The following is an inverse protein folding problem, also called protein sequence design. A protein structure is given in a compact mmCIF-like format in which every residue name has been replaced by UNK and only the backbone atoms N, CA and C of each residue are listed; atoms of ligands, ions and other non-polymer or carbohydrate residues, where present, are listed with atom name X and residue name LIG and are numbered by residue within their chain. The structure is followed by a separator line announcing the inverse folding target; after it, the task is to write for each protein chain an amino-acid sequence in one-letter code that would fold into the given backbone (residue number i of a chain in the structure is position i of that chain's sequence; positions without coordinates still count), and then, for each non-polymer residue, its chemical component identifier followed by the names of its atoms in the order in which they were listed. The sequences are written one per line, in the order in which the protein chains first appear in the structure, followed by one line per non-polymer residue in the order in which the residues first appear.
data_IF_703963224469
#
_entry.id   IF_703963224469
#
_cell.length_a   1.000
_cell.length_b   1.000
_cell.length_c   1.000
_cell.angle_alpha   90.00
_cell.angle_beta   90.00
_cell.angle_gamma   90.00
#
_symmetry.space_group_name_H-M   'P 1'
#
loop_
_entity.id
_entity.type
_entity.pdbx_description
1 polymer ?
#
# COMPACT_ATOMS: atom_id res chain seq x y z
N UNK A 1 2.44 66.88 -27.18
CA UNK A 1 3.14 65.36 -28.03
C UNK A 1 3.51 64.37 -27.07
N UNK A 2 4.01 64.62 -26.02
CA UNK A 2 4.75 63.79 -24.80
C UNK A 2 3.79 62.95 -24.48
N UNK A 3 2.22 63.41 -24.09
CA UNK A 3 1.55 62.68 -23.49
C UNK A 3 1.18 61.31 -24.06
N UNK A 4 1.06 61.13 -25.61
CA UNK A 4 0.95 59.98 -26.50
C UNK A 4 2.03 58.82 -26.63
N UNK A 5 2.97 59.99 -26.39
CA UNK A 5 4.35 58.11 -26.07
C UNK A 5 4.06 57.22 -24.57
N UNK A 6 3.91 57.90 -23.59
CA UNK A 6 3.95 57.50 -22.17
C UNK A 6 2.87 56.60 -22.35
N UNK A 7 1.81 55.95 -22.75
CA UNK A 7 0.77 55.08 -22.86
C UNK A 7 1.16 54.21 -23.53
N UNK A 8 2.07 54.32 -25.08
CA UNK A 8 2.72 52.99 -25.49
C UNK A 8 3.46 52.45 -24.99
N UNK A 9 4.36 52.98 -23.79
CA UNK A 9 5.42 52.27 -23.39
C UNK A 9 4.86 51.16 -22.45
N UNK A 10 3.90 51.96 -21.43
CA UNK A 10 3.11 51.15 -20.76
C UNK A 10 2.09 50.02 -20.34
N UNK A 11 1.76 50.00 -22.49
CA UNK A 11 0.78 49.14 -23.17
C UNK A 11 2.03 48.14 -23.65
N UNK A 12 3.49 48.08 -23.55
CA UNK A 12 4.43 47.26 -24.05
C UNK A 12 4.96 46.71 -22.94
N UNK A 13 4.20 46.93 -21.60
CA UNK A 13 4.91 46.29 -20.28
C UNK A 13 4.10 45.18 -19.52
N UNK A 14 2.78 44.97 -20.41
CA UNK A 14 1.48 44.11 -20.40
C UNK A 14 2.04 43.25 -21.03
N UNK A 15 2.97 43.33 -21.82
CA UNK A 15 2.79 41.72 -23.15
C UNK A 15 3.49 40.59 -22.65
N UNK A 16 3.79 40.16 -21.48
CA UNK A 16 4.73 38.98 -21.07
C UNK A 16 4.38 37.86 -20.24
N UNK A 17 2.96 37.58 -19.84
CA UNK A 17 2.54 36.51 -19.26
C UNK A 17 1.69 36.17 -20.22
N UNK A 18 2.03 35.64 -20.78
CA UNK A 18 1.73 34.50 -22.13
C UNK A 18 2.05 32.95 -21.59
N UNK A 19 0.64 32.71 -20.52
CA UNK A 19 0.47 31.36 -19.91
C UNK A 19 0.49 30.75 -20.99
N UNK A 20 1.72 29.94 -21.95
CA UNK A 20 1.49 28.41 -22.74
C UNK A 20 0.45 27.44 -22.62
N UNK A 21 -0.44 27.12 -22.92
CA UNK A 21 -0.93 25.83 -23.22
C UNK A 21 0.01 24.66 -22.68
N UNK A 22 -0.48 24.31 -21.24
CA UNK A 22 0.44 22.95 -20.75
C UNK A 22 -0.12 21.80 -21.22
N UNK A 23 0.19 21.52 -21.79
CA UNK A 23 0.60 19.62 -22.98
C UNK A 23 1.01 18.86 -21.76
N UNK A 24 0.28 17.95 -21.52
CA UNK A 24 0.85 17.14 -20.48
C UNK A 24 1.96 16.29 -21.23
N UNK A 25 1.74 16.11 -22.34
CA UNK A 25 2.75 15.55 -23.78
C UNK A 25 4.61 16.05 -23.08
N UNK A 26 4.39 17.32 -23.20
CA UNK A 26 5.62 18.13 -23.64
C UNK A 26 6.25 19.07 -21.81
N UNK A 27 5.32 18.76 -21.29
CA UNK A 27 5.17 19.92 -19.92
C UNK A 27 5.02 18.38 -18.70
N UNK A 28 6.05 19.22 -17.48
CA UNK A 28 5.66 18.26 -16.03
C UNK A 28 4.42 19.02 -15.52
N UNK A 29 2.99 18.68 -15.63
CA UNK A 29 2.24 18.75 -14.80
C UNK A 29 1.55 17.82 -13.38
N UNK A 30 1.27 18.99 -12.75
CA UNK A 30 0.56 18.69 -11.16
C UNK A 30 -0.79 18.03 -11.06
N UNK A 31 -0.34 17.08 -11.15
CA UNK A 31 -1.70 16.08 -10.82
C UNK A 31 -2.44 14.81 -9.59
N UNK A 32 -3.66 14.52 -9.48
CA UNK A 32 -4.15 14.00 -8.44
C UNK A 32 -4.63 12.93 -8.94
N UNK A 33 -4.02 11.55 -8.56
CA UNK A 33 -4.10 10.52 -9.19
C UNK A 33 -4.50 9.01 -8.32
N UNK A 34 -6.07 9.10 -8.16
CA UNK A 34 -6.17 7.95 -7.47
C UNK A 34 -5.28 6.21 -8.32
N UNK A 35 -5.26 5.12 -7.23
CA UNK A 35 -4.90 4.31 -7.66
C UNK A 35 -4.73 2.99 -7.13
N UNK A 36 -5.69 2.11 -8.37
CA UNK A 36 -5.19 0.68 -7.27
C UNK A 36 -4.08 -0.31 -7.68
N UNK A 37 -3.74 -0.93 -6.34
CA UNK A 37 -2.41 -1.65 -6.26
C UNK A 37 -2.46 -2.98 -6.02
N UNK A 38 -1.36 -4.08 -6.49
CA UNK A 38 -1.43 -5.54 -6.48
C UNK A 38 -0.14 -5.65 -6.18
N UNK A 39 0.81 -6.28 -5.41
CA UNK A 39 1.95 -7.28 -5.01
C UNK A 39 1.75 -8.33 -4.34
N UNK A 40 2.81 -8.95 -4.97
CA UNK A 40 3.07 -10.28 -3.80
C UNK A 40 4.62 -10.49 -3.31
N UNK A 41 4.71 -10.34 -1.78
CA UNK A 41 5.64 -10.02 -0.90
C UNK A 41 5.92 -11.15 -0.46
N UNK A 42 7.10 -11.45 -0.58
CA UNK A 42 8.00 -12.56 0.63
C UNK A 42 8.06 -12.17 1.84
N UNK A 43 7.96 -12.86 3.09
CA UNK A 43 8.08 -12.50 4.33
C UNK A 43 9.54 -12.91 4.63
N UNK A 44 9.99 -11.97 5.24
CA UNK A 44 11.24 -12.16 6.11
C UNK A 44 11.05 -11.69 7.87
N UNK A 45 12.54 -11.27 8.33
CA UNK A 45 12.27 -11.68 9.69
C UNK A 45 11.82 -12.39 10.75
N UNK A 46 10.96 -11.91 11.87
CA UNK A 46 9.86 -12.53 12.59
C UNK A 46 8.94 -13.12 11.91
N UNK A 47 7.96 -12.55 11.16
CA UNK A 47 7.37 -12.79 10.15
C UNK A 47 7.55 -14.34 9.52
N UNK A 48 9.04 -14.12 8.73
CA UNK A 48 9.12 -15.55 8.19
C UNK A 48 8.90 -16.72 8.90
N UNK A 49 9.13 -16.53 10.29
CA UNK A 49 8.60 -17.34 11.55
C UNK A 49 7.71 -18.46 11.55
N UNK A 50 6.27 -17.54 11.33
CA UNK A 50 5.25 -17.62 10.91
C UNK A 50 4.18 -17.88 10.00
N UNK A 51 4.63 -17.08 8.75
CA UNK A 51 4.11 -16.88 7.85
C UNK A 51 4.85 -17.16 6.29
N UNK A 52 4.23 -17.62 5.48
CA UNK A 52 4.65 -17.96 4.36
C UNK A 52 4.57 -16.35 3.25
N UNK A 53 4.89 -16.18 2.18
CA UNK A 53 4.86 -15.40 1.41
C UNK A 53 3.62 -14.72 0.61
N UNK A 54 2.70 -13.56 1.13
CA UNK A 54 1.82 -13.26 0.44
C UNK A 54 1.52 -12.40 -0.59
N UNK A 55 0.05 -11.79 -0.75
CA UNK A 55 0.00 -10.91 -1.39
C UNK A 55 -0.89 -9.86 -0.78
N UNK A 56 -1.23 -8.43 -1.70
CA UNK A 56 -1.26 -7.57 -0.99
C UNK A 56 -2.49 -6.92 -2.18
N UNK A 57 -3.54 -6.23 -1.81
CA UNK A 57 -4.30 -5.51 -2.61
C UNK A 57 -4.63 -4.61 -2.14
N UNK A 58 -4.68 -3.29 -2.64
CA UNK A 58 -5.46 -2.08 -2.00
C UNK A 58 -5.36 -0.97 -3.35
N UNK A 59 -5.85 0.29 -2.50
CA UNK A 59 -5.82 1.83 -3.38
C UNK A 59 -4.81 2.29 -2.81
N UNK A 60 -5.06 4.14 -2.89
CA UNK A 60 -4.26 4.82 -2.82
C UNK A 60 -4.55 6.54 -3.57
N UNK A 61 -4.22 6.93 -2.85
CA UNK A 61 -4.60 8.79 -3.85
C UNK A 61 -2.59 8.98 -3.84
N UNK A 62 -2.43 9.39 -5.02
CA UNK A 62 -1.12 10.05 -5.12
C UNK A 62 -1.05 11.41 -5.92
N UNK A 63 -0.41 12.26 -4.91
CA UNK A 63 -0.46 13.90 -5.38
C UNK A 63 1.11 14.32 -6.21
N UNK A 64 0.76 14.10 -7.59
CA UNK A 64 2.40 14.98 -7.73
C UNK A 64 2.15 16.12 -8.66
N UNK A 65 3.57 16.91 -8.56
CA UNK A 65 3.69 18.78 -8.19
C UNK A 65 4.16 18.88 -9.85
N UNK A 66 4.32 20.01 -10.61
CA UNK A 66 4.99 20.32 -11.52
C UNK A 66 6.39 19.94 -11.96
N UNK A 67 6.99 19.57 -10.35
CA UNK A 67 8.47 19.14 -10.22
C UNK A 67 8.61 17.67 -9.99
N UNK A 68 7.63 16.64 -10.62
CA UNK A 68 7.69 15.76 -9.77
C UNK A 68 8.20 15.47 -9.05
N UNK A 69 7.35 15.74 -7.86
CA UNK A 69 7.68 15.62 -6.56
C UNK A 69 6.33 14.76 -6.40
N UNK A 70 6.37 13.86 -5.09
CA UNK A 70 5.30 12.68 -5.68
C UNK A 70 4.95 12.29 -4.06
N UNK A 71 3.48 12.65 -3.64
CA UNK A 71 3.59 12.32 -2.09
C UNK A 71 1.65 11.28 -2.44
N UNK A 72 1.64 10.09 -1.71
CA UNK A 72 1.06 9.00 -1.49
C UNK A 72 0.34 9.02 0.22
N UNK A 73 -0.80 8.47 -0.41
CA UNK A 73 -1.63 7.51 1.04
C UNK A 73 -1.72 6.80 0.32
N UNK A 74 -1.69 5.48 0.72
CA UNK A 74 -1.82 4.24 0.49
C UNK A 74 -2.70 3.08 1.47
N UNK A 75 -3.62 2.29 1.55
CA UNK A 75 -3.85 1.46 2.27
C UNK A 75 -3.81 0.16 1.76
N UNK A 76 -3.60 -1.19 2.10
CA UNK A 76 -3.23 -2.22 1.48
C UNK A 76 -4.08 -3.36 2.26
N UNK A 77 -4.65 -4.38 2.06
CA UNK A 77 -4.74 -5.37 2.95
C UNK A 77 -4.01 -6.33 2.30
N UNK A 78 -3.52 -7.41 3.39
CA UNK A 78 -2.60 -8.57 3.35
C UNK A 78 -3.63 -9.57 3.21
N UNK A 79 -3.08 -10.56 2.62
CA UNK A 79 -3.55 -12.44 2.22
C UNK A 79 -2.56 -12.93 1.98
N UNK A 80 -2.69 -14.08 2.95
CA UNK A 80 -1.69 -15.69 2.41
C UNK A 80 -2.85 -16.34 3.15
N UNK A 81 -2.16 -17.78 2.51
CA UNK A 81 -2.65 -19.04 2.94
C UNK A 81 -1.71 -19.95 3.41
N UNK A 82 -0.72 -19.73 4.04
CA UNK A 82 0.66 -20.50 4.38
C UNK A 82 0.97 -20.08 5.57
N UNK A 83 0.50 -20.76 6.82
CA UNK A 83 1.05 -20.90 8.17
C UNK A 83 1.98 -21.72 8.62
N UNK A 84 3.68 -21.31 9.09
CA UNK A 84 4.34 -22.03 9.00
C UNK A 84 4.53 -23.28 10.69
N UNK A 85 4.03 -22.25 11.15
CA UNK A 85 3.76 -23.04 13.18
C UNK A 85 2.54 -23.33 13.33
N UNK A 86 1.54 -23.63 12.33
CA UNK A 86 0.33 -24.36 12.65
C UNK A 86 0.09 -24.87 14.00
N UNK A 87 0.78 -26.08 13.93
CA UNK A 87 0.47 -27.36 14.74
C UNK A 87 1.16 -26.83 16.05
N UNK A 88 2.37 -25.96 16.32
CA UNK A 88 2.09 -25.64 17.93
C UNK A 88 1.97 -24.61 18.29
N UNK A 89 0.91 -23.79 17.23
CA UNK A 89 0.06 -22.48 17.75
C UNK A 89 -1.17 -23.30 18.14
N UNK A 90 -1.55 -24.41 17.41
CA UNK A 90 -2.92 -24.75 17.88
C UNK A 90 -2.67 -26.25 18.87
N UNK A 91 -1.48 -26.61 19.28
CA UNK A 91 -1.25 -27.66 20.21
C UNK A 91 -2.10 -28.37 21.45
N UNK A 92 -2.56 -27.25 21.82
CA UNK A 92 -3.38 -26.94 23.27
C UNK A 92 -5.28 -27.52 22.66
N UNK A 93 -4.99 -27.68 21.48
CA UNK A 93 -6.59 -28.34 20.58
C UNK A 93 -6.26 -29.30 20.04
N UNK A 94 -5.39 -29.63 19.70
CA UNK A 94 -5.22 -30.78 19.05
C UNK A 94 -5.23 -32.10 19.92
N UNK A 95 -5.40 -32.99 18.93
CA UNK A 95 -5.59 -34.42 19.73
C UNK A 95 -3.98 -35.05 19.53
N UNK A 96 -3.73 -36.28 19.81
CA UNK A 96 -2.49 -37.03 19.78
C UNK A 96 -2.02 -37.17 18.21
N UNK A 97 -3.20 -37.14 17.52
CA UNK A 97 -3.34 -37.43 16.32
C UNK A 97 -3.35 -35.82 15.48
N UNK A 98 -2.79 -34.57 15.98
CA UNK A 98 -3.30 -33.45 15.02
C UNK A 98 -4.61 -33.07 14.57
N UNK A 99 -5.25 -33.44 15.04
CA UNK A 99 -6.88 -33.57 14.61
C UNK A 99 -7.16 -32.34 15.48
N UNK A 100 -8.72 -31.75 15.27
CA UNK A 100 -9.19 -31.04 16.66
C UNK A 100 -10.54 -31.73 16.19
N UNK A 101 -10.90 -32.06 17.69
CA UNK A 101 -12.43 -32.69 17.26
C UNK A 101 -14.08 -31.62 17.39
N UNK A 102 -14.40 -31.48 16.94
CA UNK A 102 -15.72 -30.40 16.99
C UNK A 102 -16.64 -31.06 17.64
N UNK A 103 -17.97 -30.06 18.10
CA UNK A 103 -18.57 -30.46 18.93
C UNK A 103 -19.84 -31.62 18.28
N UNK A 104 -19.69 -32.03 17.45
CA UNK A 104 -20.67 -33.23 17.07
C UNK A 104 -19.66 -34.49 17.41
N UNK A 105 -18.40 -33.93 17.83
CA UNK A 105 -17.23 -35.66 17.91
C UNK A 105 -17.03 -35.71 16.82
N UNK A 106 -16.87 -34.99 15.93
CA UNK A 106 -16.00 -35.50 14.41
C UNK A 106 -15.07 -34.73 14.27
N UNK A 107 -13.93 -35.09 13.08
CA UNK A 107 -13.01 -33.88 12.75
C UNK A 107 -13.64 -32.67 12.52
N UNK A 108 -12.78 -31.82 12.86
CA UNK A 108 -13.25 -29.92 12.59
C UNK A 108 -12.49 -29.89 10.88
N UNK A 109 -13.09 -29.03 9.96
CA UNK A 109 -12.55 -28.75 8.91
C UNK A 109 -12.31 -27.43 9.16
N UNK A 110 -11.16 -27.05 8.84
CA UNK A 110 -10.41 -25.27 9.72
C UNK A 110 -9.57 -25.42 8.33
N UNK A 111 -9.70 -23.81 8.29
CA UNK A 111 -8.12 -23.17 7.15
C UNK A 111 -7.44 -22.28 7.98
N UNK A 112 -6.40 -22.33 7.74
CA UNK A 112 -5.52 -20.66 8.14
C UNK A 112 -5.06 -19.97 6.98
N UNK A 113 -5.30 -18.66 7.83
CA UNK A 113 -5.11 -17.90 7.14
C UNK A 113 -4.10 -16.03 7.17
N UNK A 114 -2.97 -15.82 6.33
CA UNK A 114 -2.60 -14.49 6.95
C UNK A 114 -3.42 -13.05 6.45
N UNK A 115 -3.89 -12.51 7.64
CA UNK A 115 -4.90 -11.37 7.49
C UNK A 115 -4.15 -10.07 8.04
N UNK A 116 -4.30 -9.00 7.51
CA UNK A 116 -3.57 -7.99 7.80
C UNK A 116 -3.78 -6.32 7.06
N UNK A 117 -3.74 -5.54 7.54
CA UNK A 117 -3.40 -3.89 7.15
C UNK A 117 -2.41 -3.37 6.89
N UNK A 118 -1.79 -2.75 5.67
CA UNK A 118 -1.32 -1.44 5.71
C UNK A 118 -1.15 -0.58 5.32
N UNK A 119 -1.59 0.75 6.25
CA UNK A 119 -2.01 2.07 5.87
C UNK A 119 -0.74 2.81 5.73
N UNK A 120 0.32 3.43 4.62
CA UNK A 120 1.24 3.87 4.44
C UNK A 120 0.79 5.49 3.74
N UNK A 121 1.67 6.78 4.51
CA UNK A 121 1.92 8.13 3.95
C UNK A 121 3.39 7.74 3.39
N UNK A 122 3.55 8.18 2.00
CA UNK A 122 4.74 8.40 1.55
C UNK A 122 5.59 9.60 0.73
N UNK A 123 6.26 9.49 0.31
CA UNK A 123 6.92 11.05 -0.30
C UNK A 123 8.02 10.44 -1.43
N UNK A 124 8.75 11.07 -1.97
CA UNK A 124 9.46 10.88 -2.93
C UNK A 124 9.01 11.84 -4.46
N UNK A 125 10.15 10.99 -5.53
CA UNK A 125 10.37 11.73 -6.76
C UNK A 125 10.13 10.97 -8.27
N UNK A 126 9.92 11.83 -9.26
CA UNK A 126 9.42 11.06 -10.15
C UNK A 126 11.10 11.40 -10.96
N UNK A 127 12.30 10.77 -11.38
CA UNK A 127 13.56 11.13 -11.91
C UNK A 127 13.06 10.83 -13.58
N UNK A 128 13.24 11.76 -14.28
CA UNK A 128 12.85 11.41 -15.57
C UNK A 128 14.22 11.05 -16.44
N UNK A 129 14.42 10.02 -15.81
CA UNK A 129 14.93 8.70 -17.02
C UNK A 129 14.26 7.82 -17.44
N UNK A 130 15.00 7.01 -18.86
CA UNK A 130 14.22 6.26 -19.74
C UNK A 130 13.21 6.80 -19.79
N UNK A 131 12.71 8.31 -19.87
CA UNK A 131 11.62 8.98 -20.32
C UNK A 131 11.08 8.83 -21.51
N UNK A 132 9.47 8.56 -21.48
CA UNK A 132 8.41 8.58 -22.60
C UNK A 132 7.81 10.18 -22.45
N UNK A 133 7.67 10.61 -21.56
CA UNK A 133 7.91 12.07 -21.56
C UNK A 133 7.99 12.71 -20.38
N UNK A 134 8.03 13.90 -19.80
CA UNK A 134 8.38 14.74 -18.61
C UNK A 134 8.15 14.03 -17.57
N UNK A 135 7.01 13.09 -17.58
CA UNK A 135 5.87 13.05 -16.44
C UNK A 135 6.72 11.49 -15.96
N UNK A 136 6.96 10.88 -16.95
CA UNK A 136 7.84 9.31 -17.10
C UNK A 136 8.85 9.35 -16.38
N UNK A 137 9.22 7.70 -15.78
CA UNK A 137 10.66 7.71 -15.45
C UNK A 137 10.30 6.88 -13.99
N UNK A 138 11.66 6.78 -13.69
CA UNK A 138 11.88 6.09 -12.49
C UNK A 138 11.72 6.64 -11.07
N UNK A 139 11.03 6.27 -10.56
CA UNK A 139 10.23 6.94 -9.16
C UNK A 139 10.58 5.82 -8.00
N UNK A 140 10.99 6.80 -7.51
CA UNK A 140 11.68 6.48 -5.76
C UNK A 140 10.83 7.23 -4.69
N UNK A 141 10.27 6.36 -3.95
CA UNK A 141 9.32 6.81 -2.60
C UNK A 141 10.28 5.93 -1.39
N UNK A 142 9.90 6.89 -0.28
CA UNK A 142 10.54 6.72 0.81
C UNK A 142 8.98 7.02 1.87
N UNK A 143 8.43 6.41 2.55
CA UNK A 143 7.14 6.58 3.75
C UNK A 143 7.37 5.87 4.85
N UNK A 144 6.46 6.29 5.83
CA UNK A 144 5.77 5.92 7.12
C UNK A 144 4.34 5.55 7.14
N UNK A 145 4.01 4.15 8.14
CA UNK A 145 2.61 3.57 8.14
C UNK A 145 2.59 2.75 9.43
N UNK A 146 1.42 2.29 9.30
CA UNK A 146 0.83 1.49 10.33
C UNK A 146 0.34 0.48 9.90
N UNK A 147 0.76 -0.94 10.13
CA UNK A 147 1.23 -2.69 9.95
C UNK A 147 0.26 -3.13 10.92
N UNK A 148 -0.56 -3.82 10.40
CA UNK A 148 -1.67 -4.70 11.31
C UNK A 148 -1.41 -6.06 10.72
N UNK A 149 -0.98 -7.10 11.63
CA UNK A 149 -1.36 -8.81 10.58
C UNK A 149 -1.83 -9.38 11.73
N UNK A 150 -2.55 -10.66 11.62
CA UNK A 150 -3.05 -11.23 12.04
C UNK A 150 -3.38 -13.38 11.26
N UNK A 151 -3.41 -14.24 12.07
CA UNK A 151 -3.85 -15.51 11.67
C UNK A 151 -5.10 -15.51 11.52
N UNK A 152 -6.10 -15.93 10.82
CA UNK A 152 -7.32 -16.02 10.84
C UNK A 152 -7.67 -17.25 10.24
N UNK A 153 -8.09 -18.09 11.49
CA UNK A 153 -9.07 -19.36 11.76
C UNK A 153 -10.20 -18.95 11.13
N UNK A 154 -10.55 -19.84 10.00
CA UNK A 154 -11.61 -20.33 9.52
C UNK A 154 -12.08 -21.46 9.65
N UNK A 155 -13.20 -21.70 10.17
CA UNK A 155 -13.65 -23.23 10.60
C UNK A 155 -15.06 -23.32 9.91
N UNK A 156 -15.74 -24.36 8.88
CA UNK A 156 -16.42 -24.56 8.45
C UNK A 156 -17.44 -24.62 8.66
N UNK A 157 -18.57 -24.08 8.70
CA UNK A 157 -20.06 -24.21 9.93
C UNK A 157 -19.58 -23.77 11.30
N UNK A 158 -18.42 -23.11 11.87
CA UNK A 158 -18.69 -23.08 13.39
C UNK A 158 -18.36 -24.24 14.16
N UNK A 159 -18.11 -25.63 13.38
CA UNK A 159 -18.36 -26.52 14.19
C UNK A 159 -17.65 -26.69 15.57
N UNK A 160 -16.23 -26.41 15.57
CA UNK A 160 -15.04 -26.75 16.72
C UNK A 160 -15.02 -25.15 17.81
N UNK A 161 -15.91 -24.84 18.47
CA UNK A 161 -15.99 -23.85 19.35
C UNK A 161 -14.60 -23.42 20.05
N UNK A 162 -13.61 -24.07 20.19
CA UNK A 162 -12.44 -24.07 20.95
C UNK A 162 -11.50 -23.30 19.86
N UNK A 163 -11.74 -22.69 18.93
CA UNK A 163 -11.23 -22.03 17.59
C UNK A 163 -11.93 -21.27 16.85
N UNK A 164 -13.54 -20.88 17.69
CA UNK A 164 -13.69 -20.06 16.97
C UNK A 164 -14.28 -19.01 17.47
N UNK A 165 -14.87 -17.72 17.20
CA UNK A 165 -14.97 -16.25 17.69
C UNK A 165 -14.12 -15.97 18.98
N UNK A 166 -14.24 -15.84 20.02
CA UNK A 166 -13.49 -15.07 21.05
C UNK A 166 -12.41 -15.65 21.72
N UNK A 167 -12.42 -17.12 21.56
CA UNK A 167 -11.34 -18.12 21.55
C UNK A 167 -10.25 -18.01 20.40
N UNK A 168 -10.55 -17.91 18.89
CA UNK A 168 -9.85 -17.71 18.11
C UNK A 168 -8.81 -16.35 18.20
N UNK A 169 -8.88 -15.32 18.50
CA UNK A 169 -8.20 -14.57 19.50
C UNK A 169 -6.82 -15.11 20.29
N UNK A 170 -7.18 -16.15 21.05
CA UNK A 170 -6.23 -16.39 22.10
C UNK A 170 -4.85 -17.28 20.99
N UNK A 171 -5.31 -17.47 19.88
CA UNK A 171 -4.44 -18.08 18.34
C UNK A 171 -4.39 -17.05 17.58
N UNK A 172 -5.03 -16.35 17.17
CA UNK A 172 -4.84 -15.46 15.77
C UNK A 172 -3.29 -14.49 15.98
N UNK A 173 -2.86 -14.21 16.76
CA UNK A 173 -1.09 -13.74 16.83
C UNK A 173 -1.29 -12.58 15.92
N UNK A 174 -2.48 -11.24 16.62
CA UNK A 174 -2.39 -10.50 16.36
C UNK A 174 -1.06 -9.76 16.64
N UNK A 175 -0.84 -8.66 15.45
CA UNK A 175 0.43 -8.03 16.03
C UNK A 175 0.59 -6.88 14.85
N UNK A 176 0.52 -5.59 15.42
CA UNK A 176 0.62 -4.27 15.56
C UNK A 176 1.98 -3.62 15.22
N UNK A 177 2.23 -2.14 14.72
CA UNK A 177 2.79 -1.62 15.07
C UNK A 177 3.20 -0.21 13.82
N UNK A 178 4.26 0.30 13.82
CA UNK A 178 4.81 1.74 12.64
C UNK A 178 5.64 0.78 11.70
N UNK A 179 5.61 1.37 10.72
CA UNK A 179 6.19 0.82 9.61
C UNK A 179 6.86 1.73 8.60
N UNK A 180 8.33 1.53 8.34
CA UNK A 180 8.72 2.20 7.08
C UNK A 180 8.47 1.14 5.67
N UNK A 181 8.35 2.14 4.74
CA UNK A 181 8.03 1.64 3.39
C UNK A 181 8.84 2.24 2.49
N UNK A 182 9.79 1.68 1.46
CA UNK A 182 10.75 2.25 0.77
C UNK A 182 9.91 1.44 -0.94
N UNK A 183 9.85 2.40 -1.95
CA UNK A 183 9.91 1.87 -3.34
C UNK A 183 10.65 2.04 -4.17
N UNK A 184 11.01 1.11 -5.28
CA UNK A 184 11.54 1.83 -6.14
C UNK A 184 11.00 1.18 -7.58
N UNK A 185 10.68 1.98 -8.87
CA UNK A 185 10.25 0.90 -9.93
C UNK A 185 9.77 2.18 -10.83
N UNK A 186 9.22 2.02 -12.13
CA UNK A 186 8.93 2.80 -13.08
C UNK A 186 7.85 3.42 -13.28
N UNK A 187 7.37 4.16 -13.13
CA UNK A 187 5.95 5.43 -13.59
C UNK A 187 6.24 5.47 -14.58
N UNK A 188 4.89 5.41 -15.28
CA UNK A 188 4.27 5.59 -16.47
C UNK A 188 3.57 6.30 -16.64
N UNK A 189 3.05 7.30 -17.26
CA UNK A 189 1.92 8.18 -17.76
C UNK A 189 1.99 8.01 -19.33
N UNK A 190 1.31 8.03 -19.81
CA UNK A 190 0.88 7.80 -21.26
C UNK A 190 0.21 8.91 -21.65
N UNK A 191 0.07 9.66 -22.83
CA UNK A 191 -0.64 10.43 -23.42
C UNK A 191 -1.99 10.29 -23.69
N UNK A 192 -2.43 8.85 -23.42
CA UNK A 192 -3.72 8.38 -23.12
C UNK A 192 -4.12 8.53 -21.55
N UNK A 193 -5.63 8.65 -21.14
CA UNK A 193 -6.15 8.70 -19.61
C UNK A 193 -6.37 7.32 -19.48
N UNK A 194 -6.20 6.48 -19.87
CA UNK A 194 -6.60 4.99 -19.81
C UNK A 194 -5.82 3.92 -19.40
N UNK A 195 -4.08 4.30 -19.49
CA UNK A 195 -3.42 3.45 -19.98
C UNK A 195 -2.07 3.86 -18.97
N UNK A 196 -2.50 4.14 -17.38
CA UNK A 196 -1.37 4.42 -16.84
C UNK A 196 -0.96 3.14 -15.70
N UNK A 197 0.44 3.26 -15.58
CA UNK A 197 0.70 2.12 -14.44
C UNK A 197 2.35 3.05 -13.71
N UNK A 198 2.66 1.84 -12.56
CA UNK A 198 3.48 2.17 -12.03
C UNK A 198 3.90 0.37 -11.63
N UNK A 199 5.49 0.10 -12.01
CA UNK A 199 5.59 -1.49 -11.55
C UNK A 199 7.21 -0.98 -10.72
N UNK A 200 7.62 -2.22 -9.79
CA UNK A 200 8.70 -1.72 -9.29
C UNK A 200 9.05 -2.77 -8.03
N UNK A 201 9.80 -2.60 -7.15
CA UNK A 201 10.16 -3.20 -5.82
C UNK A 201 9.33 -2.73 -4.95
N UNK A 202 8.94 -3.01 -3.75
CA UNK A 202 8.72 -2.35 -2.55
C UNK A 202 9.58 -3.08 -1.21
N UNK A 203 9.54 -2.43 -0.06
CA UNK A 203 10.18 -2.64 1.01
C UNK A 203 9.62 -2.28 1.92
N UNK A 204 9.03 -2.98 2.77
CA UNK A 204 8.41 -2.88 4.28
C UNK A 204 8.71 -3.33 5.26
N UNK A 205 9.08 -2.49 6.16
CA UNK A 205 9.62 -3.00 7.92
C UNK A 205 9.05 -2.69 8.90
N UNK A 206 8.11 -3.65 9.35
CA UNK A 206 7.50 -3.52 10.46
C UNK A 206 7.81 -3.57 11.62
N UNK A 207 7.67 -2.52 12.63
CA UNK A 207 8.29 -2.77 13.93
C UNK A 207 7.30 -2.99 14.59
N UNK A 208 6.90 -4.25 15.02
CA UNK A 208 5.37 -4.48 15.57
C UNK A 208 5.27 -5.24 16.97
N UNK A 209 4.33 -5.14 17.69
CA UNK A 209 4.25 -6.01 19.16
C UNK A 209 2.99 -6.76 18.89
N UNK A 210 2.69 -8.06 19.48
CA UNK A 210 1.73 -8.29 19.97
C UNK A 210 0.56 -7.36 20.33
N UNK A 211 -0.87 -7.61 20.50
CA UNK A 211 -1.85 -6.86 20.50
C UNK A 211 -2.51 -7.73 21.15
N UNK A 212 -2.60 -9.17 21.72
CA UNK A 212 -3.20 -9.90 22.44
C UNK A 212 -2.66 -9.82 24.35
N UNK A 213 -3.52 -9.66 25.24
CA UNK A 213 -3.46 -9.72 26.37
C UNK A 213 -2.62 -11.22 27.28
N UNK A 214 -3.60 -12.39 26.24
CA UNK A 214 -2.92 -13.65 26.46
C UNK A 214 -2.98 -14.64 25.28
N UNK A 215 -1.75 -15.56 25.29
CA UNK A 215 -1.34 -16.41 24.15
C UNK A 215 -1.77 -17.92 24.37
N UNK A 216 -2.90 -18.69 24.20
CA UNK A 216 -2.96 -19.44 24.82
C UNK A 216 -2.15 -21.09 24.79
N UNK A 217 -1.10 -20.94 23.61
CA UNK A 217 0.12 -21.75 23.30
C UNK A 217 1.12 -21.61 24.59
N UNK A 218 1.37 -20.20 24.59
CA UNK A 218 2.58 -19.82 25.16
C UNK A 218 2.16 -19.48 27.07
N UNK A 219 0.95 -20.08 27.18
CA UNK A 219 -0.24 -19.64 28.44
C UNK A 219 0.98 -18.11 29.29
N UNK A 220 1.12 -17.40 28.76
CA UNK A 220 1.30 -15.89 28.64
C UNK A 220 1.24 -14.99 28.21
N UNK A 221 1.28 -13.57 28.09
CA UNK A 221 1.25 -12.53 27.72
C UNK A 221 2.73 -12.46 26.55
N UNK A 222 2.60 -12.15 25.52
CA UNK A 222 4.02 -11.87 24.83
C UNK A 222 4.35 -10.21 24.35
N UNK A 223 4.96 -9.70 25.20
CA UNK A 223 5.77 -8.29 25.53
C UNK A 223 7.20 -8.29 24.33
N UNK A 224 7.30 -9.18 23.69
CA UNK A 224 8.34 -9.14 22.64
C UNK A 224 8.17 -8.13 21.60
N UNK A 225 9.32 -7.81 20.60
CA UNK A 225 9.19 -6.62 19.74
C UNK A 225 9.65 -7.65 18.28
N UNK A 226 8.97 -7.17 17.46
CA UNK A 226 9.31 -7.94 16.50
C UNK A 226 9.48 -7.60 15.21
N UNK A 227 10.76 -7.80 14.30
CA UNK A 227 10.86 -7.01 13.00
C UNK A 227 10.66 -7.92 11.89
N UNK A 228 9.02 -7.63 11.53
CA UNK A 228 8.66 -7.97 10.54
C UNK A 228 8.96 -7.59 9.00
N UNK A 229 9.18 -8.48 8.14
CA UNK A 229 9.97 -7.98 6.75
C UNK A 229 8.97 -8.12 5.33
N UNK A 230 8.75 -7.51 4.76
CA UNK A 230 7.91 -7.58 3.59
C UNK A 230 8.55 -7.50 1.88
N UNK A 231 9.17 -7.99 1.39
CA UNK A 231 9.67 -7.06 -0.10
C UNK A 231 9.44 -7.66 -1.61
N UNK A 232 9.04 -7.15 -2.38
CA UNK A 232 8.10 -8.13 -3.30
C UNK A 232 8.32 -7.01 -4.43
N UNK A 233 7.27 -7.63 -5.56
CA UNK A 233 6.77 -6.93 -6.32
C UNK A 233 5.87 -5.97 -6.51
N UNK A 234 5.54 -4.88 -6.17
CA UNK A 234 4.23 -4.22 -6.85
C UNK A 234 3.94 -3.60 -8.07
N UNK A 235 2.40 -3.18 -8.85
CA UNK A 235 1.97 -3.09 -9.71
C UNK A 235 0.99 -2.10 -9.01
N UNK A 236 0.90 -0.41 -9.66
CA UNK A 236 -0.22 0.30 -9.68
C UNK A 236 -0.67 0.38 -10.81
N UNK A 237 -2.37 0.37 -10.97
CA UNK A 237 -2.89 1.03 -12.24
C UNK A 237 -3.18 2.39 -11.58
N UNK A 238 -3.19 3.77 -12.20
CA UNK A 238 -3.13 4.91 -11.72
C UNK A 238 -3.91 5.64 -12.71
N UNK A 239 -4.93 6.90 -12.61
CA UNK A 239 -5.98 7.54 -12.97
C UNK A 239 -5.82 9.11 -12.87
N UNK A 240 -4.46 9.68 -13.60
CA UNK A 240 -4.51 11.27 -13.60
C UNK A 240 -5.43 11.85 -13.91
N UNK A 241 -5.86 12.77 -12.87
CA UNK A 241 -6.40 13.95 -13.02
C UNK A 241 -5.96 15.16 -12.96
N UNK A 242 -5.77 15.67 -14.14
CA UNK A 242 -5.32 17.11 -13.92
C UNK A 242 -5.90 18.24 -13.41
N UNK A 243 -5.35 19.16 -13.01
CA UNK A 243 -6.41 20.42 -12.88
C UNK A 243 -6.76 20.90 -14.13
N UNK A 244 -8.03 21.18 -14.11
CA UNK A 244 -8.01 21.94 -15.77
C UNK A 244 -7.62 23.38 -15.24
N UNK A 245 -6.90 23.72 -16.39
CA UNK A 245 -6.74 24.87 -17.07
C UNK A 245 -8.51 26.28 -17.31
N UNK A 246 -8.75 27.12 -16.35
CA UNK A 246 -9.73 27.62 -16.41
C UNK A 246 -9.96 27.46 -18.01
N UNK A 247 -11.30 27.54 -18.76
CA UNK A 247 -11.50 28.00 -20.46
C UNK A 247 -11.86 28.73 -20.19
N UNK A 248 -11.04 29.49 -21.06
CA UNK A 248 -11.14 30.96 -21.89
C UNK A 248 -12.45 30.95 -22.78
N UNK A 249 -13.57 31.65 -21.94
CA UNK A 249 -14.81 31.68 -23.09
C UNK A 249 -14.69 33.02 -23.75
N UNK A 250 -14.51 32.23 -24.74
CA UNK A 250 -14.47 33.41 -26.02
C UNK A 250 -15.70 33.90 -26.16
N UNK A 251 -15.75 35.57 -25.73
CA UNK A 251 -16.93 36.11 -25.97
C UNK A 251 -16.53 36.97 -27.28
N UNK A 252 -17.09 36.67 -28.50
CA UNK A 252 -17.38 36.96 -29.80
C UNK A 252 -17.89 38.47 -29.56
#
# INVERSE_FOLDING_TARGET
MLHKFGILVFMALICKASYSQIDATDSVVAAFIPSITYSYQFAGGDLAKQYGNNSTIGGGFKYKTSHNWLWSLDANFIFGNKIKNADSILRMVFTNDEYIIDGNGTYALYTLYERGYNVTFSTGKILPVLKVNPNSGLMITAGVGFLVHRMKIDNQHKTAPQIVDDYARGYDRLTAGFSLNEFIGYFYMGNSKLLNFYAGFEFVQGFTKSQRDWIFDEMRKDNSNHLDLFYGIKVGWILPIYNRAPDKYYYN
#
